data_IF_586269477522
#
_entry.id   IF_586269477522
#
_cell.length_a   1.000
_cell.length_b   1.000
_cell.length_c   1.000
_cell.angle_alpha   90.00
_cell.angle_beta   90.00
_cell.angle_gamma   90.00
#
_symmetry.space_group_name_H-M   'P 1'
#
loop_
_entity.id
_entity.type
_entity.pdbx_description
1 polymer ?
#
# COMPACT_ATOMS: atom_id res chain seq x y z
N UNK A 1 -7.23 -3.86 -12.20
CA UNK A 1 -7.78 -4.51 -13.76
C UNK A 1 -6.50 -5.53 -13.81
N UNK A 2 -5.06 -4.90 -13.70
CA UNK A 2 -3.81 -5.89 -14.33
C UNK A 2 -3.84 -7.27 -13.56
N UNK A 3 -4.05 -6.92 -12.26
CA UNK A 3 -4.13 -7.93 -11.42
C UNK A 3 -5.22 -9.26 -11.99
N UNK A 4 -6.18 -8.57 -12.26
CA UNK A 4 -7.26 -9.79 -12.61
C UNK A 4 -7.69 -10.27 -13.57
N UNK A 5 -6.74 -9.31 -15.13
CA UNK A 5 -6.26 -9.95 -15.95
C UNK A 5 -4.64 -11.46 -16.13
N UNK A 6 -4.01 -10.76 -14.88
CA UNK A 6 -2.61 -11.71 -14.48
C UNK A 6 -3.25 -12.82 -14.33
N UNK A 7 -4.25 -12.85 -13.32
CA UNK A 7 -4.79 -14.29 -12.15
C UNK A 7 -5.28 -15.29 -13.34
N UNK A 8 -6.63 -14.26 -14.04
CA UNK A 8 -7.48 -14.82 -15.31
C UNK A 8 -6.83 -15.47 -15.96
N UNK A 9 -5.81 -15.10 -16.68
CA UNK A 9 -4.93 -16.30 -17.17
C UNK A 9 -4.32 -16.95 -16.86
N UNK A 10 -3.69 -16.96 -15.69
CA UNK A 10 -2.90 -18.15 -14.48
C UNK A 10 -3.84 -19.53 -14.94
N UNK A 11 -5.36 -18.59 -13.90
CA UNK A 11 -6.19 -19.78 -14.26
C UNK A 11 -6.69 -20.67 -15.24
N UNK A 12 -7.13 -19.93 -16.60
CA UNK A 12 -7.07 -20.32 -17.68
C UNK A 12 -6.03 -21.25 -18.17
N UNK A 13 -4.75 -21.03 -17.79
CA UNK A 13 -3.48 -21.64 -18.33
C UNK A 13 -3.90 -23.15 -17.28
N UNK A 14 -4.44 -23.17 -15.95
CA UNK A 14 -4.05 -24.09 -15.09
C UNK A 14 -5.22 -25.07 -15.79
N UNK A 15 -6.29 -25.18 -16.19
CA UNK A 15 -7.65 -25.29 -16.25
C UNK A 15 -7.54 -25.95 -18.09
N UNK A 16 -6.97 -25.05 -18.77
CA UNK A 16 -6.74 -25.49 -20.40
C UNK A 16 -7.82 -25.18 -21.07
N UNK A 17 -8.09 -23.70 -20.75
CA UNK A 17 -8.58 -22.29 -21.26
C UNK A 17 -7.69 -22.08 -22.72
N UNK A 18 -7.22 -22.72 -23.88
CA UNK A 18 -6.27 -22.56 -24.57
C UNK A 18 -6.76 -21.07 -25.35
N UNK A 19 -8.20 -20.94 -25.93
CA UNK A 19 -8.98 -20.16 -26.24
C UNK A 19 -8.67 -18.73 -25.89
N UNK A 20 -9.13 -18.56 -24.33
CA UNK A 20 -9.01 -17.57 -23.53
C UNK A 20 -7.85 -17.36 -23.45
N UNK A 21 -6.63 -17.87 -23.63
CA UNK A 21 -5.38 -17.73 -23.23
C UNK A 21 -4.70 -17.16 -24.70
N UNK A 22 -5.05 -17.32 -25.90
CA UNK A 22 -4.65 -17.22 -26.90
C UNK A 22 -5.37 -15.82 -27.32
N UNK A 23 -6.37 -15.36 -26.81
CA UNK A 23 -7.36 -13.92 -27.13
C UNK A 23 -6.30 -13.11 -26.12
N UNK A 24 -6.38 -13.26 -24.47
CA UNK A 24 -6.47 -12.54 -23.43
C UNK A 24 -4.25 -12.11 -22.99
N UNK A 25 -3.47 -13.07 -23.53
CA UNK A 25 -2.10 -13.61 -23.64
C UNK A 25 -1.20 -11.72 -23.47
N UNK A 26 -1.31 -11.20 -24.39
CA UNK A 26 -0.60 -9.95 -24.78
C UNK A 26 -1.16 -9.07 -24.01
N UNK A 27 -2.46 -8.25 -22.98
CA UNK A 27 -3.14 -7.70 -22.28
C UNK A 27 -2.19 -7.11 -21.25
N UNK A 28 -1.23 -8.14 -20.12
CA UNK A 28 -0.23 -8.21 -19.58
C UNK A 28 0.18 -6.70 -19.63
N UNK A 29 0.81 -7.19 -20.84
CA UNK A 29 1.90 -6.47 -21.00
C UNK A 29 1.39 -5.39 -21.56
N UNK A 30 0.35 -5.06 -22.32
CA UNK A 30 0.17 -3.81 -23.06
C UNK A 30 -0.27 -3.17 -21.93
N UNK A 31 -0.97 -3.65 -20.73
CA UNK A 31 -1.85 -2.68 -19.57
C UNK A 31 -0.61 -2.23 -18.60
N UNK A 32 0.77 -3.06 -18.29
CA UNK A 32 1.75 -2.79 -17.95
C UNK A 32 2.70 -1.69 -18.67
N UNK A 33 2.18 -1.69 -19.51
CA UNK A 33 3.34 -0.52 -20.48
C UNK A 33 2.61 1.05 -20.43
N UNK A 34 0.99 0.92 -20.59
CA UNK A 34 0.57 1.75 -20.61
C UNK A 34 0.20 2.38 -19.32
N UNK A 35 0.26 1.88 -18.23
CA UNK A 35 0.21 2.12 -17.14
C UNK A 35 1.65 2.84 -16.65
N UNK A 36 2.75 2.45 -17.29
CA UNK A 36 3.97 3.10 -16.79
C UNK A 36 4.22 4.73 -17.31
N UNK A 37 3.85 4.83 -18.60
CA UNK A 37 3.94 5.79 -19.56
C UNK A 37 2.72 6.94 -18.89
N UNK A 38 1.97 6.13 -18.61
CA UNK A 38 0.42 7.36 -17.99
C UNK A 38 0.98 7.92 -16.38
N UNK A 39 1.33 7.10 -15.78
CA UNK A 39 1.05 7.16 -14.34
C UNK A 39 2.59 7.25 -13.41
N UNK A 40 4.03 6.99 -14.29
CA UNK A 40 5.36 7.08 -13.77
C UNK A 40 5.64 8.46 -13.87
N UNK A 41 6.59 9.09 -13.22
CA UNK A 41 7.37 10.14 -13.66
C UNK A 41 8.79 9.50 -13.03
N UNK A 42 9.88 10.13 -14.45
CA UNK A 42 11.24 9.52 -14.08
C UNK A 42 11.66 11.17 -13.50
N UNK A 43 10.96 11.95 -13.41
CA UNK A 43 11.94 13.30 -13.02
C UNK A 43 11.49 13.57 -11.42
N UNK A 44 9.84 12.66 -11.05
CA UNK A 44 9.43 12.70 -9.39
C UNK A 44 9.87 11.41 -8.99
N UNK A 45 10.21 10.22 -9.13
CA UNK A 45 10.41 8.53 -9.34
C UNK A 45 9.58 8.10 -8.29
N UNK A 46 8.10 8.60 -8.60
CA UNK A 46 6.41 7.43 -7.98
C UNK A 46 5.43 7.89 -9.30
N UNK A 47 4.41 7.40 -8.86
CA UNK A 47 3.44 7.00 -9.45
C UNK A 47 2.38 8.53 -9.11
N UNK A 48 1.73 9.32 -10.47
CA UNK A 48 0.65 10.29 -10.37
C UNK A 48 -0.86 9.69 -9.46
N UNK A 49 -1.31 9.85 -8.91
CA UNK A 49 -2.55 9.62 -8.21
C UNK A 49 -3.90 9.35 -8.92
N UNK A 50 -3.88 10.29 -9.90
CA UNK A 50 -4.57 9.80 -11.03
C UNK A 50 -4.35 10.48 -12.09
N UNK A 51 -4.46 10.49 -13.40
CA UNK A 51 -4.69 11.24 -15.02
C UNK A 51 -6.13 11.40 -15.20
N UNK A 52 -6.24 12.88 -15.13
CA UNK A 52 -7.00 13.65 -15.35
C UNK A 52 -7.40 14.31 -16.54
N UNK A 53 -7.88 15.07 -17.40
CA UNK A 53 -8.14 15.73 -18.34
C UNK A 53 -7.30 17.02 -18.81
N UNK A 54 -6.58 17.18 -17.58
CA UNK A 54 -5.43 18.54 -17.40
C UNK A 54 -4.32 17.51 -17.35
N UNK A 55 -4.29 16.42 -17.64
CA UNK A 55 -2.85 15.67 -16.64
C UNK A 55 -2.49 14.79 -16.06
N UNK A 56 -1.64 14.37 -15.58
CA UNK A 56 -1.09 13.56 -14.16
C UNK A 56 -1.57 14.23 -12.94
N UNK A 57 -1.98 13.83 -11.86
CA UNK A 57 -1.78 14.40 -10.93
C UNK A 57 -0.78 14.02 -9.98
N UNK A 58 -0.02 14.80 -9.62
CA UNK A 58 1.21 14.75 -8.84
C UNK A 58 1.27 14.86 -7.28
N UNK A 59 0.00 14.64 -6.63
CA UNK A 59 -0.07 14.73 -5.47
C UNK A 59 0.69 13.48 -4.86
N UNK A 60 1.34 13.58 -3.53
CA UNK A 60 1.72 12.21 -2.81
C UNK A 60 0.59 11.81 -1.73
N UNK A 61 -0.01 10.76 -2.35
CA UNK A 61 -0.94 9.61 -1.87
C UNK A 61 -0.57 8.63 -1.85
N UNK A 62 -1.45 7.78 -0.36
CA UNK A 62 -0.97 6.18 -0.26
C UNK A 62 -1.75 5.50 -1.41
N UNK A 63 -2.07 5.87 -2.72
CA UNK A 63 -2.83 4.62 -3.64
C UNK A 63 -1.49 4.19 -4.22
N UNK A 64 -0.53 4.75 -4.76
CA UNK A 64 0.74 4.08 -4.99
C UNK A 64 1.05 3.15 -4.24
N UNK A 65 1.26 2.54 -3.09
CA UNK A 65 1.67 1.55 -2.37
C UNK A 65 1.03 0.65 -3.00
N UNK A 66 -0.37 0.68 -3.53
CA UNK A 66 -1.59 -0.51 -4.13
C UNK A 66 -0.47 -1.49 -4.80
N UNK A 67 -0.01 -0.25 -6.33
CA UNK A 67 0.36 -0.69 -6.87
C UNK A 67 1.80 -1.86 -6.79
N UNK A 68 2.96 -1.25 -6.04
CA UNK A 68 3.68 -2.16 -4.92
C UNK A 68 3.15 -3.45 -3.97
N UNK A 69 2.36 -3.14 -3.55
CA UNK A 69 1.66 -4.28 -3.01
C UNK A 69 1.54 -5.48 -3.10
N UNK A 70 0.90 -5.76 -4.62
CA UNK A 70 -0.01 -6.68 -5.42
C UNK A 70 0.58 -7.33 -5.59
N UNK A 71 0.17 -8.41 -6.28
CA UNK A 71 1.50 -10.08 -6.42
C UNK A 71 2.13 -9.75 -8.19
N UNK A 72 1.23 -9.56 -9.12
CA UNK A 72 0.97 -9.06 -9.66
C UNK A 72 1.93 -7.60 -10.19
N UNK A 73 2.68 -7.11 -10.18
CA UNK A 73 3.57 -6.35 -10.45
C UNK A 73 3.85 -5.51 -11.45
N UNK A 74 3.44 -4.11 -11.98
CA UNK A 74 3.25 -3.06 -13.08
C UNK A 74 4.85 -2.39 -12.97
N UNK A 75 5.29 -2.32 -11.79
CA UNK A 75 6.49 -1.67 -11.45
C UNK A 75 7.88 -2.75 -11.72
N UNK A 76 9.15 -1.93 -11.79
CA UNK A 76 10.13 -3.03 -11.61
C UNK A 76 10.97 -2.99 -9.97
N UNK A 77 11.79 -3.11 -9.72
CA UNK A 77 12.21 -3.03 -8.07
C UNK A 77 13.13 -1.66 -7.75
N UNK A 78 13.57 -1.34 -8.82
CA UNK A 78 14.05 0.76 -8.27
C UNK A 78 12.96 0.97 -8.38
N UNK A 79 11.80 0.90 -9.03
CA UNK A 79 10.79 1.65 -9.34
C UNK A 79 9.85 1.63 -7.98
N UNK A 80 9.57 0.15 -7.73
CA UNK A 80 9.15 0.28 -6.27
C UNK A 80 9.56 0.58 -5.16
N UNK A 81 11.31 0.75 -5.09
CA UNK A 81 12.41 1.06 -3.80
C UNK A 81 12.01 2.47 -3.75
N UNK A 82 11.87 3.29 -5.30
CA UNK A 82 11.63 4.74 -4.94
C UNK A 82 9.85 5.21 -4.81
N UNK A 83 9.05 4.47 -4.91
CA UNK A 83 7.87 5.08 -4.62
C UNK A 83 7.42 4.38 -2.93
N UNK A 84 8.41 3.54 -2.13
CA UNK A 84 8.46 3.04 -1.06
C UNK A 84 9.18 4.19 -0.42
N UNK A 85 10.27 4.37 -0.48
CA UNK A 85 10.93 5.57 -0.21
C UNK A 85 10.36 7.21 -0.06
N UNK A 86 9.63 7.39 -1.22
CA UNK A 86 8.59 8.84 -1.05
C UNK A 86 7.95 8.71 -0.17
N UNK A 87 6.63 7.50 -0.02
CA UNK A 87 5.89 7.11 1.18
C UNK A 87 6.35 6.90 2.50
N UNK A 88 7.41 6.21 2.87
CA UNK A 88 7.87 6.48 3.76
C UNK A 88 8.41 7.82 4.67
N UNK A 89 8.75 8.78 3.49
CA UNK A 89 8.69 10.19 4.06
C UNK A 89 8.56 10.87 4.25
N UNK A 90 7.09 10.67 3.06
CA UNK A 90 6.33 11.90 3.60
C UNK A 90 4.57 10.99 4.06
N UNK A 91 3.84 10.03 4.12
CA UNK A 91 2.81 9.55 4.60
C UNK A 91 3.38 8.78 5.99
N UNK A 92 4.13 7.75 6.44
CA UNK A 92 4.66 6.99 7.32
C UNK A 92 3.81 7.77 8.69
N UNK A 93 3.28 7.13 9.10
CA UNK A 93 3.21 7.55 10.51
C UNK A 93 3.05 6.11 11.38
N UNK A 94 3.02 6.17 12.75
CA UNK A 94 3.17 4.87 13.81
C UNK A 94 1.70 4.50 13.48
N UNK A 95 1.02 4.94 13.36
CA UNK A 95 -0.88 4.48 13.05
C UNK A 95 -1.40 4.29 11.40
N UNK A 96 -0.22 4.20 10.45
CA UNK A 96 -0.75 4.30 9.55
C UNK A 96 -0.22 5.43 7.81
N UNK A 97 -0.91 5.29 6.80
CA UNK A 97 -0.38 6.33 5.97
C UNK A 97 -1.21 7.65 5.85
N UNK A 98 -0.88 8.60 5.66
CA UNK A 98 -1.62 9.78 5.40
C UNK A 98 -2.43 9.91 4.25
N UNK A 99 -3.30 10.68 4.09
CA UNK A 99 -3.76 10.14 2.64
C UNK A 99 -3.20 11.42 2.19
N UNK A 100 -2.56 12.07 2.09
CA UNK A 100 -2.02 13.23 1.59
C UNK A 100 -0.93 13.86 2.42
N UNK A 101 0.37 14.13 1.16
CA UNK A 101 1.68 14.13 2.21
C UNK A 101 1.20 16.18 2.98
N UNK A 102 1.97 16.31 4.27
CA UNK A 102 1.75 17.59 4.75
C UNK A 102 2.39 18.63 4.12
N UNK A 103 3.17 18.60 2.34
CA UNK A 103 3.58 19.40 1.99
C UNK A 103 2.59 19.83 0.83
N UNK A 104 1.59 19.23 0.85
CA UNK A 104 0.66 20.08 -0.35
C UNK A 104 -0.49 20.42 0.67
N UNK A 105 -0.31 21.88 -0.59
CA UNK A 105 -1.47 22.89 0.39
C UNK A 105 -2.75 23.22 0.66
N UNK A 106 -3.10 21.53 0.36
CA UNK A 106 -4.59 21.01 0.92
C UNK A 106 -4.83 19.89 2.08
N UNK A 107 -3.09 19.72 2.59
CA UNK A 107 -3.01 19.08 3.68
C UNK A 107 -3.68 19.84 4.83
N UNK A 108 -4.55 19.12 5.68
CA UNK A 108 -5.26 18.87 6.93
C UNK A 108 -4.90 18.00 7.95
N UNK A 109 -4.56 18.46 8.57
CA UNK A 109 -3.90 17.76 9.97
C UNK A 109 -4.71 17.24 10.76
N UNK A 110 -5.88 17.80 11.01
CA UNK A 110 -6.81 17.24 11.97
C UNK A 110 -8.59 16.97 11.25
N UNK A 111 -8.84 16.14 11.94
CA UNK A 111 -10.37 15.51 11.37
C UNK A 111 -11.17 16.10 12.66
N UNK A 112 -11.41 17.71 12.18
CA UNK A 112 -12.24 18.14 13.02
C UNK A 112 -13.22 19.11 12.29
N UNK A 113 -14.18 19.29 13.33
CA UNK A 113 -15.28 20.62 12.69
C UNK A 113 -16.52 19.64 12.38
N UNK A 114 -17.35 19.90 11.20
CA UNK A 114 -18.49 20.05 11.07
C UNK A 114 -18.08 18.74 10.27
N UNK A 115 -19.26 18.29 9.50
CA UNK A 115 -19.31 16.87 9.02
C UNK A 115 -18.41 17.07 7.21
N UNK A 116 -18.48 17.97 6.82
CA UNK A 116 -18.17 18.33 5.39
C UNK A 116 -16.37 18.62 5.22
N UNK A 117 -16.13 19.78 6.60
CA UNK A 117 -14.79 19.29 7.27
C UNK A 117 -13.92 18.31 7.71
N UNK A 118 -14.83 17.26 7.99
CA UNK A 118 -14.29 15.99 8.35
C UNK A 118 -14.22 15.08 7.18
N UNK A 119 -14.39 15.11 6.40
CA UNK A 119 -15.14 14.23 5.13
C UNK A 119 -13.94 14.90 4.44
N UNK A 120 -13.75 16.37 4.36
CA UNK A 120 -12.31 17.01 3.20
C UNK A 120 -10.92 16.26 4.08
N UNK A 121 -11.45 16.60 5.77
CA UNK A 121 -9.76 15.66 5.87
C UNK A 121 -9.62 14.71 5.95
N UNK A 122 -10.37 13.70 5.89
CA UNK A 122 -10.31 12.17 5.68
C UNK A 122 -9.25 12.24 4.33
N UNK A 123 -9.66 12.59 3.40
CA UNK A 123 -9.41 12.32 2.27
C UNK A 123 -8.00 13.62 1.97
N UNK A 124 -7.58 14.41 2.74
CA UNK A 124 -6.62 15.38 2.71
C UNK A 124 -5.82 15.41 4.15
N UNK A 125 -5.38 13.73 4.51
CA UNK A 125 -4.19 14.42 5.24
C UNK A 125 -4.21 12.96 6.69
N UNK A 126 -5.81 12.83 7.00
CA UNK A 126 -5.89 11.57 7.83
C UNK A 126 -5.05 10.58 7.53
N UNK A 127 -4.62 9.57 8.75
CA UNK A 127 -4.08 8.57 8.64
C UNK A 127 -4.94 7.47 8.39
N UNK A 128 -4.74 6.39 7.58
CA UNK A 128 -5.44 5.60 7.05
C UNK A 128 -4.49 4.03 7.30
N UNK A 129 -5.32 3.24 8.22
CA UNK A 129 -4.64 1.79 8.72
C UNK A 129 -4.32 0.81 7.37
N UNK A 130 -5.45 1.09 6.24
CA UNK A 130 -5.80 0.16 5.43
C UNK A 130 -4.31 -0.11 4.54
N UNK A 131 -3.89 1.15 4.34
CA UNK A 131 -3.00 0.98 2.89
C UNK A 131 -1.53 0.80 3.18
N UNK A 132 -1.63 0.68 5.27
CA UNK A 132 -0.12 0.74 5.61
C UNK A 132 0.20 -1.13 5.29
N UNK A 133 -0.81 -1.87 4.98
CA UNK A 133 -0.46 -3.68 4.57
C UNK A 133 0.36 -3.48 3.20
N UNK A 134 -0.18 -2.72 2.15
CA UNK A 134 0.46 -3.11 0.88
C UNK A 134 1.86 -2.15 1.28
N UNK A 135 2.60 -1.53 1.73
CA UNK A 135 3.51 -0.60 2.46
C UNK A 135 4.63 -1.79 3.03
N UNK A 136 3.90 -2.70 4.15
CA UNK A 136 4.74 -3.07 4.86
C UNK A 136 5.04 -4.78 3.79
N UNK A 137 4.12 -5.11 2.57
CA UNK A 137 4.18 -6.50 1.96
C UNK A 137 5.46 -5.53 0.63
N UNK A 138 5.11 -4.53 0.24
CA UNK A 138 6.15 -4.05 -0.65
C UNK A 138 7.76 -4.27 -0.04
N UNK A 139 7.57 -3.64 1.04
CA UNK A 139 8.56 -3.75 1.87
C UNK A 139 9.50 -4.97 2.17
N UNK A 140 8.70 -5.72 2.76
CA UNK A 140 9.22 -7.29 2.63
C UNK A 140 9.39 -7.98 1.39
N UNK A 141 8.50 -7.79 0.09
CA UNK A 141 9.12 -8.67 -0.95
C UNK A 141 10.69 -7.46 -1.37
N UNK A 142 10.65 -6.54 -1.41
CA UNK A 142 12.29 -6.09 -1.39
C UNK A 142 13.25 -5.91 -0.97
N UNK A 143 13.07 -5.89 0.64
CA UNK A 143 14.00 -5.73 1.48
C UNK A 143 13.93 -6.93 2.64
N UNK A 144 13.14 -8.29 1.87
CA UNK A 144 13.12 -9.35 2.72
C UNK A 144 13.01 -9.59 4.47
N UNK A 145 14.06 -9.97 5.04
CA UNK A 145 13.91 -9.97 5.97
C UNK A 145 14.94 -9.14 6.95
N UNK A 146 15.76 -8.22 6.10
CA UNK A 146 16.26 -6.99 6.63
C UNK A 146 14.81 -5.97 6.70
N UNK A 147 13.80 -5.80 6.31
CA UNK A 147 12.41 -5.42 7.14
C UNK A 147 12.06 -5.58 8.25
N UNK A 148 12.31 -6.72 8.76
CA UNK A 148 11.51 -7.50 9.79
C UNK A 148 11.61 -6.46 11.57
N UNK A 149 12.72 -5.58 11.66
CA UNK A 149 12.90 -4.73 12.91
C UNK A 149 11.49 -3.80 12.25
N UNK A 150 11.78 -2.88 10.92
CA UNK A 150 10.70 -1.98 11.00
C UNK A 150 9.29 -2.33 11.07
N UNK A 151 8.87 -3.87 10.56
CA UNK A 151 7.44 -4.26 10.88
C UNK A 151 6.97 -4.67 12.38
N UNK A 152 8.31 -4.89 12.95
CA UNK A 152 7.58 -5.18 14.37
C UNK A 152 7.95 -3.75 15.36
N UNK A 153 8.48 -2.90 14.77
CA UNK A 153 8.24 -1.81 15.43
C UNK A 153 6.89 -1.21 15.36
N UNK A 154 6.13 -1.27 13.66
CA UNK A 154 4.92 -0.82 13.29
C UNK A 154 3.87 -1.45 13.96
N UNK A 155 3.88 -3.04 14.64
CA UNK A 155 2.86 -3.92 14.97
C UNK A 155 3.11 -3.31 16.90
N UNK A 156 3.97 -3.27 16.92
CA UNK A 156 4.06 -2.37 18.70
C UNK A 156 3.20 -1.35 18.57
N UNK A 157 3.03 -0.32 18.01
CA UNK A 157 1.91 0.58 18.03
C UNK A 157 0.42 0.38 17.86
N UNK A 158 0.21 -0.54 17.69
CA UNK A 158 -1.29 -1.28 17.39
C UNK A 158 -1.56 -1.87 18.54
N UNK A 159 -0.64 -2.38 19.31
CA UNK A 159 -0.72 -3.17 20.77
C UNK A 159 -1.20 -2.03 21.64
N UNK A 160 -0.65 -0.88 21.56
CA UNK A 160 -0.59 0.24 22.36
C UNK A 160 -2.32 1.03 22.04
N UNK A 161 -2.70 0.76 20.67
CA UNK A 161 -3.54 1.62 20.43
C UNK A 161 -4.97 0.88 20.76
N UNK A 162 -5.07 -0.91 20.69
CA UNK A 162 -6.00 -1.55 20.96
C UNK A 162 -6.57 -1.70 22.63
N UNK A 163 -5.76 -1.32 23.66
CA UNK A 163 -5.55 -0.98 24.52
C UNK A 163 -6.23 0.25 25.03
N UNK A 164 -6.28 1.91 24.13
CA UNK A 164 -5.93 3.04 24.83
C UNK A 164 -7.56 3.18 23.92
N UNK A 165 -7.95 3.08 23.10
CA UNK A 165 -9.50 3.90 22.14
C UNK A 165 -9.92 2.07 21.99
N UNK A 166 -10.87 2.22 21.90
CA UNK A 166 -12.02 1.23 20.99
C UNK A 166 -11.84 -0.45 21.40
N UNK A 167 -11.23 -0.33 22.72
CA UNK A 167 -11.03 -1.50 23.45
C UNK A 167 -10.91 -2.92 22.81
N UNK A 168 -10.05 -3.76 22.32
CA UNK A 168 -9.65 -4.65 21.24
C UNK A 168 -10.23 -4.70 20.30
N UNK A 169 -10.26 -3.27 19.81
CA UNK A 169 -10.59 -2.86 17.93
C UNK A 169 -9.04 -1.96 17.34
N UNK A 170 -9.60 -1.48 16.69
CA UNK A 170 -8.75 -0.44 15.24
C UNK A 170 -9.58 0.59 14.72
N UNK A 171 -9.67 1.91 15.39
CA UNK A 171 -10.46 2.37 14.88
C UNK A 171 -10.07 2.72 12.99
N UNK A 172 -10.92 3.25 12.24
CA UNK A 172 -11.03 3.90 10.98
C UNK A 172 -9.86 4.61 10.45
N UNK A 173 -9.64 5.57 11.23
CA UNK A 173 -9.11 6.67 10.92
C UNK A 173 -7.92 7.46 11.86
N UNK A 174 -6.58 7.83 11.99
CA UNK A 174 -6.50 9.40 12.67
C UNK A 174 -5.89 10.08 11.97
N UNK A 175 -5.93 11.32 13.04
CA UNK A 175 -5.36 13.07 13.00
C UNK A 175 -4.17 12.73 11.87
N UNK A 176 -3.50 13.91 11.12
CA UNK A 176 -2.47 13.31 10.44
C UNK A 176 -1.44 13.90 10.88
N UNK A 177 -1.51 14.85 11.82
CA UNK A 177 -0.36 15.13 13.05
C UNK A 177 -0.57 14.69 14.53
N UNK A 178 0.68 14.06 14.80
CA UNK A 178 0.96 13.82 16.73
C UNK A 178 -0.42 14.95 17.19
N UNK A 179 -0.89 14.06 18.19
CA UNK A 179 -0.48 12.82 18.69
C UNK A 179 -1.24 11.85 18.36
N UNK A 180 -1.83 11.81 17.07
CA UNK A 180 -2.78 11.07 16.16
C UNK A 180 -3.73 10.64 16.79
N UNK A 181 -4.50 11.11 17.11
CA UNK A 181 -5.97 11.45 17.58
C UNK A 181 -6.42 10.54 16.99
N UNK A 182 -7.74 9.30 17.55
CA UNK A 182 -8.68 8.60 16.78
C UNK A 182 -9.69 9.19 16.44
N UNK A 183 -10.54 8.49 15.27
CA UNK A 183 -11.22 10.09 14.17
C UNK A 183 -12.17 8.02 13.41
N UNK A 184 -13.68 8.44 13.36
CA UNK A 184 -14.45 7.75 12.20
C UNK A 184 -15.21 6.54 12.82
N UNK A 185 -15.25 5.40 12.28
CA UNK A 185 -15.54 4.15 13.04
C UNK A 185 -14.61 3.91 14.32
N UNK A 186 -15.54 3.24 15.60
CA UNK A 186 -14.75 3.20 16.42
C UNK A 186 -13.59 1.80 16.36
N UNK A 187 -14.39 0.61 15.57
CA UNK A 187 -14.12 -0.55 15.00
C UNK A 187 -13.99 -0.81 13.70
N UNK A 188 -12.79 -0.77 12.68
CA UNK A 188 -13.26 -0.71 11.45
C UNK A 188 -12.76 -1.78 10.67
N UNK A 189 -13.42 -3.05 10.30
CA UNK A 189 -13.04 -4.19 9.88
C UNK A 189 -11.44 -3.78 8.75
N UNK A 190 -11.67 -3.17 8.11
CA UNK A 190 -10.25 -3.29 7.03
C UNK A 190 -9.23 -2.19 8.01
N UNK A 191 -9.23 -1.75 9.12
CA UNK A 191 -8.33 -1.26 9.48
C UNK A 191 -7.52 -2.64 10.63
N UNK A 192 -8.74 -3.37 11.33
CA UNK A 192 -8.26 -4.43 11.77
C UNK A 192 -7.70 -5.97 11.00
N UNK A 193 -8.48 -6.11 9.66
CA UNK A 193 -7.87 -6.75 8.86
C UNK A 193 -6.26 -6.72 8.34
N UNK A 194 -6.17 -5.21 8.20
CA UNK A 194 -4.55 -4.94 7.78
C UNK A 194 -3.70 -5.12 9.06
N UNK A 195 -3.98 -4.86 10.21
CA UNK A 195 -3.08 -5.34 11.18
C UNK A 195 -2.69 -6.89 11.20
N UNK A 196 -4.15 -7.79 10.87
CA UNK A 196 -3.93 -9.16 11.31
C UNK A 196 -2.70 -9.55 10.00
N UNK A 197 -3.15 -9.05 9.02
CA UNK A 197 -2.68 -9.37 7.62
C UNK A 197 -0.95 -8.55 7.65
N UNK A 198 -0.56 -7.75 8.43
CA UNK A 198 0.60 -7.50 9.09
C UNK A 198 1.23 -8.61 10.12
N UNK A 199 0.73 -8.68 10.72
CA UNK A 199 1.19 -9.48 11.75
C UNK A 199 1.60 -10.79 11.24
N UNK A 200 0.81 -11.54 10.23
CA UNK A 200 0.65 -12.38 9.61
C UNK A 200 2.00 -13.08 8.60
N UNK A 201 2.17 -11.94 7.83
CA UNK A 201 3.28 -11.37 7.52
C UNK A 201 4.67 -11.70 7.64
N UNK A 202 4.30 -10.60 8.80
CA UNK A 202 5.82 -10.13 10.35
C UNK A 202 6.29 -11.82 10.47
N UNK A 203 5.33 -12.60 10.96
CA UNK A 203 5.47 -13.75 11.34
C UNK A 203 5.98 -14.96 10.59
N UNK A 204 5.75 -14.92 9.37
CA UNK A 204 6.01 -15.79 8.24
C UNK A 204 7.26 -15.52 7.47
N UNK A 205 7.69 -13.80 7.46
CA UNK A 205 9.02 -14.03 7.90
C UNK A 205 10.04 -14.15 8.93
N UNK A 206 9.18 -14.33 10.19
CA UNK A 206 10.66 -14.27 11.10
C UNK A 206 10.74 -15.83 11.44
N UNK A 207 9.59 -16.40 10.75
CA UNK A 207 9.85 -17.98 10.76
C UNK A 207 10.46 -18.65 10.21
N UNK A 208 10.94 -18.32 8.68
CA UNK A 208 11.51 -18.43 7.76
C UNK A 208 12.91 -18.45 8.17
N UNK A 209 13.77 -19.25 8.40
CA UNK A 209 15.20 -19.46 9.28
C UNK A 209 16.28 -19.53 7.68
N UNK A 210 17.12 -18.42 8.32
CA UNK A 210 18.36 -18.13 7.20
C UNK A 210 18.74 -18.89 6.60
N UNK A 211 18.02 -19.58 5.15
CA UNK A 211 18.06 -19.95 4.21
C UNK A 211 18.59 -18.85 3.35
N UNK A 212 19.26 -18.97 3.43
CA UNK A 212 19.76 -17.81 1.82
C UNK A 212 19.45 -17.51 0.61
N UNK A 213 18.48 -16.99 0.41
CA UNK A 213 17.97 -16.78 -1.14
C UNK A 213 18.99 -15.84 -1.90
N UNK A 214 19.98 -16.92 -2.23
CA UNK A 214 20.61 -16.55 -3.46
C UNK A 214 19.96 -15.61 -4.40
N UNK A 215 19.62 -14.25 -4.90
CA UNK A 215 19.24 -13.97 -5.91
C UNK A 215 19.01 -14.79 -6.82
N UNK A 216 17.70 -14.72 -7.69
CA UNK A 216 17.51 -15.75 -8.73
C UNK A 216 17.74 -16.78 -9.12
N UNK A 217 16.45 -17.37 -7.52
CA UNK A 217 16.01 -18.59 -8.08
C UNK A 217 14.47 -18.42 -8.18
N UNK A 218 13.72 -17.83 -8.59
CA UNK A 218 12.23 -17.60 -8.68
C UNK A 218 12.30 -18.94 -9.61
N UNK A 219 11.67 -20.25 -8.77
CA UNK A 219 10.80 -21.71 -9.43
C UNK A 219 9.79 -21.09 -10.32
N UNK A 220 9.91 -20.67 -11.51
CA UNK A 220 8.71 -21.11 -12.06
C UNK A 220 7.80 -22.66 -12.06
N UNK A 221 6.67 -22.11 -11.21
CA UNK A 221 5.30 -23.06 -11.29
C UNK A 221 4.87 -22.61 -11.64
#
# INVERSE_FOLDING_TARGET
WYTAVCYALELASRFGEEEFVGEWKAWPERIRNAFREMFWSDDDGYLADFVGPEGPNRWIRPNMVVACGLDYKMLDEEQQASVLRIVGQHLLTPKGLRSLSPRNPRYKNRCEGDEAVRAEASMNGSVWVWPLWFYVKASFDLGGREFLPRAEELLARFGEEIQSYGIGSINELFDGDPPHAPWGAVSQAWSVGAVLMIRETTERWRRRRGHGLLPGLRKKR
#
